data_IF_628707220284
#
_entry.id   IF_628707220284
#
_cell.length_a   1.000
_cell.length_b   1.000
_cell.length_c   1.000
_cell.angle_alpha   90.00
_cell.angle_beta   90.00
_cell.angle_gamma   90.00
#
_symmetry.space_group_name_H-M   'P 1'
#
loop_
_entity.id
_entity.type
_entity.pdbx_description
1 polymer ?
#
# COMPACT_ATOMS: atom_id res chain seq x y z
N UNK A 1 -0.12 -40.31 3.09
CA UNK A 1 -0.74 -39.26 3.79
C UNK A 1 0.56 -39.18 4.42
N UNK A 2 1.29 -38.66 4.48
CA UNK A 2 2.64 -38.12 5.10
C UNK A 2 2.79 -36.58 5.35
N UNK A 3 2.00 -35.60 6.52
CA UNK A 3 2.79 -34.45 6.10
C UNK A 3 4.08 -34.37 7.10
N UNK A 4 4.88 -33.41 6.21
CA UNK A 4 6.08 -32.92 7.04
C UNK A 4 5.84 -31.41 7.19
N UNK A 5 5.64 -30.82 7.78
CA UNK A 5 6.23 -29.75 8.47
C UNK A 5 8.23 -29.58 8.38
N UNK A 6 8.85 -28.47 7.55
CA UNK A 6 9.21 -27.57 8.05
C UNK A 6 9.83 -26.60 7.51
N UNK A 7 9.82 -25.36 7.86
CA UNK A 7 11.11 -24.23 7.78
C UNK A 7 11.45 -23.56 6.37
N UNK A 8 11.10 -22.61 6.12
CA UNK A 8 11.92 -21.78 5.98
C UNK A 8 11.58 -20.41 6.47
N UNK A 9 11.77 -19.58 7.83
CA UNK A 9 11.84 -18.58 8.49
C UNK A 9 12.86 -17.87 7.56
N UNK A 10 12.30 -17.04 6.33
CA UNK A 10 13.05 -16.03 5.41
C UNK A 10 13.78 -15.21 6.09
N UNK A 11 15.40 -15.18 5.91
CA UNK A 11 16.06 -14.03 6.62
C UNK A 11 15.40 -12.67 6.94
N UNK A 12 15.07 -12.18 8.00
CA UNK A 12 14.55 -10.77 8.80
C UNK A 12 15.58 -10.20 8.86
N UNK A 13 16.26 -9.98 7.66
CA UNK A 13 17.58 -9.09 7.83
C UNK A 13 18.50 -8.06 7.20
N UNK A 14 17.54 -7.99 5.82
CA UNK A 14 17.34 -6.86 4.43
C UNK A 14 15.91 -6.00 3.88
N UNK A 15 15.07 -5.70 5.23
CA UNK A 15 13.63 -4.84 5.03
C UNK A 15 13.62 -3.65 5.90
N UNK A 16 14.77 -3.12 6.30
CA UNK A 16 15.23 -1.19 7.20
C UNK A 16 15.50 -0.75 5.70
N UNK A 17 14.41 0.59 6.24
CA UNK A 17 15.16 1.24 4.92
C UNK A 17 15.86 2.56 6.24
N UNK A 18 16.79 3.76 5.23
CA UNK A 18 17.30 4.28 6.31
C UNK A 18 17.17 5.82 5.55
N UNK A 19 16.73 6.72 6.27
CA UNK A 19 16.99 7.97 5.79
C UNK A 19 17.39 9.18 6.55
N UNK A 20 18.33 9.56 6.47
CA UNK A 20 19.19 10.57 7.64
C UNK A 20 19.05 10.37 8.90
N UNK A 21 18.49 10.36 9.72
CA UNK A 21 18.32 9.97 11.41
C UNK A 21 17.80 8.69 11.57
N UNK A 22 16.73 8.53 10.96
CA UNK A 22 16.04 6.96 10.69
C UNK A 22 16.26 5.87 9.96
N UNK A 23 16.13 4.93 11.03
CA UNK A 23 16.16 3.62 10.21
C UNK A 23 14.71 2.62 10.95
N UNK A 24 14.06 2.31 9.89
CA UNK A 24 12.65 1.99 9.75
C UNK A 24 12.05 1.00 9.03
N UNK A 25 11.13 0.33 9.56
CA UNK A 25 10.43 -0.55 8.72
C UNK A 25 9.20 -0.32 8.56
N UNK A 26 8.89 0.60 8.35
CA UNK A 26 7.07 0.82 7.82
C UNK A 26 6.27 0.35 6.70
N UNK A 27 5.33 -0.68 6.72
CA UNK A 27 4.79 -1.07 5.71
C UNK A 27 2.93 -0.50 5.85
N UNK A 28 2.56 -0.44 5.22
CA UNK A 28 0.89 -0.04 5.12
C UNK A 28 0.73 -0.61 3.90
N UNK A 29 -0.97 -1.41 4.54
CA UNK A 29 -1.90 -1.64 3.63
C UNK A 29 -3.15 -1.42 3.46
N UNK A 30 -2.97 -0.36 2.21
CA UNK A 30 -4.05 0.71 1.62
C UNK A 30 -5.14 -0.14 0.72
N UNK A 31 -6.44 0.27 1.34
CA UNK A 31 -7.48 -0.33 -0.10
C UNK A 31 -8.48 0.97 -0.59
N UNK A 32 -8.29 0.71 -1.59
CA UNK A 32 -9.12 1.86 -2.39
C UNK A 32 -10.57 1.04 -3.07
N UNK A 33 -11.74 1.62 -2.64
CA UNK A 33 -12.69 1.04 -3.32
C UNK A 33 -13.43 2.41 -4.50
N UNK A 34 -13.90 1.69 -5.31
CA UNK A 34 -14.58 2.31 -6.00
C UNK A 34 -16.16 3.22 -5.24
N UNK A 35 -16.08 4.23 -6.13
CA UNK A 35 -17.58 5.01 -5.77
C UNK A 35 -18.75 3.74 -5.69
N UNK A 36 -19.65 3.49 -5.32
CA UNK A 36 -20.63 3.17 -4.97
C UNK A 36 -20.14 1.31 -5.01
N UNK A 37 -18.94 1.07 -5.09
CA UNK A 37 -18.49 -0.24 -5.43
C UNK A 37 -19.01 -0.89 -6.52
N UNK A 38 -18.64 -0.14 -7.90
CA UNK A 38 -19.02 -0.39 -8.82
C UNK A 38 -17.95 -1.06 -9.75
N UNK A 39 -18.41 -2.26 -9.54
CA UNK A 39 -17.46 -2.98 -10.97
C UNK A 39 -16.82 -2.66 -11.73
N UNK A 40 -15.86 -2.05 -11.77
CA UNK A 40 -15.36 -1.11 -13.46
C UNK A 40 -14.23 -1.52 -14.07
N UNK A 41 -13.83 -2.02 -13.07
CA UNK A 41 -11.52 -2.22 -13.36
C UNK A 41 -12.06 -3.45 -14.20
N UNK A 42 -11.70 -3.56 -15.21
CA UNK A 42 -10.78 -4.53 -16.45
C UNK A 42 -9.46 -5.25 -15.65
N UNK A 43 -8.68 -5.83 -16.23
CA UNK A 43 -7.56 -6.90 -16.16
C UNK A 43 -6.57 -5.32 -16.88
N UNK A 44 -6.79 -5.02 -17.72
CA UNK A 44 -5.93 -3.61 -18.78
C UNK A 44 -5.92 -2.74 -17.62
N UNK A 45 -6.81 -2.38 -16.81
CA UNK A 45 -6.86 -1.22 -16.15
C UNK A 45 -6.44 -1.45 -14.38
N UNK A 46 -6.20 -2.50 -14.58
CA UNK A 46 -5.28 -3.00 -13.40
C UNK A 46 -4.09 -3.19 -13.24
N UNK A 47 -3.83 -3.26 -14.57
CA UNK A 47 -2.07 -3.57 -14.63
C UNK A 47 -1.49 -1.94 -15.19
N UNK A 48 -2.25 -0.93 -16.07
CA UNK A 48 -2.25 0.89 -16.39
C UNK A 48 -2.24 1.37 -14.60
N UNK A 49 -3.34 0.72 -13.33
CA UNK A 49 -2.74 1.08 -12.28
C UNK A 49 -1.73 0.95 -11.46
N UNK A 50 -1.03 -0.37 -11.72
CA UNK A 50 0.23 -0.69 -11.12
C UNK A 50 1.43 -0.14 -11.73
N UNK A 51 1.24 0.49 -13.10
CA UNK A 51 2.01 1.38 -13.52
C UNK A 51 2.27 2.81 -12.94
N UNK A 52 0.57 3.58 -13.00
CA UNK A 52 0.53 4.95 -12.00
C UNK A 52 0.92 4.66 -10.68
N UNK A 53 0.61 3.54 -10.14
CA UNK A 53 0.80 3.34 -8.47
C UNK A 53 2.57 3.29 -8.38
N UNK A 54 3.20 2.43 -9.54
CA UNK A 54 4.47 2.71 -9.21
C UNK A 54 5.54 4.31 -9.27
N UNK A 55 4.95 4.54 -10.45
CA UNK A 55 5.30 5.93 -10.64
C UNK A 55 5.10 6.93 -9.46
N UNK A 56 4.13 6.71 -8.78
CA UNK A 56 3.37 7.77 -7.75
C UNK A 56 4.17 7.37 -6.01
N UNK A 57 4.65 6.10 -6.00
CA UNK A 57 5.42 5.39 -4.87
C UNK A 57 6.95 6.15 -5.31
N UNK A 58 7.41 5.82 -6.57
CA UNK A 58 8.99 6.57 -6.50
C UNK A 58 8.90 7.60 -6.59
N UNK A 59 8.06 8.65 -6.83
CA UNK A 59 8.14 10.43 -6.79
C UNK A 59 7.55 10.72 -5.15
N UNK A 60 6.89 9.69 -4.50
CA UNK A 60 6.74 10.35 -2.98
C UNK A 60 8.36 9.41 -1.91
N UNK A 61 8.92 8.56 -2.86
CA UNK A 61 9.97 8.00 -2.07
C UNK A 61 9.63 6.71 -0.66
N UNK A 62 8.40 6.21 -1.36
CA UNK A 62 7.89 4.80 -1.15
C UNK A 62 8.25 3.61 -1.77
N UNK A 63 8.96 2.64 -1.55
CA UNK A 63 8.66 1.53 -2.43
C UNK A 63 7.46 0.84 -2.39
N UNK A 64 6.68 0.54 -3.80
CA UNK A 64 5.49 -0.28 -3.86
C UNK A 64 6.70 -1.46 -3.40
N UNK A 65 5.56 -2.49 -2.89
CA UNK A 65 5.79 -4.56 -2.33
C UNK A 65 4.36 -4.88 -3.69
N UNK A 66 3.68 -4.10 -3.52
CA UNK A 66 2.41 -5.10 -4.45
C UNK A 66 1.34 -4.29 -4.76
N UNK A 67 0.88 -4.77 -5.80
CA UNK A 67 -0.74 -3.97 -5.96
C UNK A 67 -1.01 -4.81 -6.21
N UNK A 68 -2.59 -5.45 -6.37
CA UNK A 68 -3.19 -6.13 -7.60
C UNK A 68 -4.75 -5.40 -6.52
N UNK A 69 -6.04 -5.75 -7.27
CA UNK A 69 -7.13 -5.50 -7.29
C UNK A 69 -8.63 -6.42 -7.97
N UNK A 70 -9.59 -6.38 -7.60
CA UNK A 70 -10.70 -6.95 -8.21
C UNK A 70 -11.48 -5.86 -8.83
N UNK A 71 -12.81 -6.27 -9.63
CA UNK A 71 -13.58 -5.22 -10.17
C UNK A 71 -13.97 -3.81 -9.73
N UNK A 72 -13.91 -3.56 -8.47
CA UNK A 72 -14.71 -2.74 -7.59
C UNK A 72 -13.60 -2.10 -6.63
N UNK A 73 -12.05 -2.41 -6.43
CA UNK A 73 -11.24 -2.14 -5.10
C UNK A 73 -9.74 -2.77 -5.54
N UNK A 74 -8.82 -1.91 -4.64
CA UNK A 74 -7.62 -2.19 -5.21
C UNK A 74 -6.64 -2.32 -3.64
N UNK A 75 -5.66 -2.98 -4.00
CA UNK A 75 -4.87 -3.22 -2.64
C UNK A 75 -3.64 -2.87 -3.17
N UNK A 76 -2.91 -1.80 -1.91
CA UNK A 76 -1.49 -1.63 -2.11
C UNK A 76 -0.85 -2.05 -0.83
N UNK A 77 0.22 -2.60 -0.93
CA UNK A 77 1.23 -3.00 -0.04
C UNK A 77 2.15 -1.98 -0.49
N UNK A 78 3.08 -1.12 0.29
CA UNK A 78 4.18 0.14 0.24
C UNK A 78 4.73 0.26 1.69
N UNK A 79 5.76 -0.09 1.43
CA UNK A 79 6.95 0.65 2.59
C UNK A 79 7.04 2.01 2.14
N UNK A 80 7.49 2.69 3.40
CA UNK A 80 7.11 4.46 3.31
C UNK A 80 8.55 4.95 4.41
N UNK A 81 8.92 6.07 4.48
CA UNK A 81 9.51 6.81 5.45
C UNK A 81 9.04 7.25 6.54
N UNK A 82 9.22 7.52 8.08
CA UNK A 82 8.04 8.08 8.84
C UNK A 82 7.73 9.42 8.52
N UNK A 83 8.21 10.31 8.08
CA UNK A 83 8.23 11.73 7.26
C UNK A 83 7.22 11.99 6.10
N UNK A 84 6.38 10.99 5.52
CA UNK A 84 5.64 10.36 4.51
C UNK A 84 4.06 10.60 5.53
N UNK A 85 3.63 11.67 4.94
CA UNK A 85 1.88 12.04 5.55
C UNK A 85 0.96 11.54 4.67
N UNK A 86 0.67 10.20 5.38
CA UNK A 86 -0.16 9.18 4.63
C UNK A 86 -1.40 10.31 4.02
N UNK A 87 -1.76 10.72 4.48
CA UNK A 87 -3.42 11.49 3.88
C UNK A 87 -3.44 12.53 2.84
N UNK A 88 -2.00 12.86 2.70
CA UNK A 88 -1.98 13.53 1.41
C UNK A 88 -1.56 12.34 0.24
N UNK A 89 -0.29 11.83 0.45
CA UNK A 89 -0.01 10.37 -0.14
C UNK A 89 -1.19 9.28 -0.55
N UNK A 90 -2.30 9.53 -0.04
CA UNK A 90 -3.66 8.46 -0.40
C UNK A 90 -4.38 9.99 -1.24
N UNK A 91 -4.86 10.83 -0.70
CA UNK A 91 -4.87 11.94 -1.44
C UNK A 91 -4.54 12.48 -3.07
N UNK A 92 -3.60 12.70 -3.37
CA UNK A 92 -2.39 12.05 -4.66
C UNK A 92 -2.90 11.53 -5.16
N UNK A 93 -2.64 9.83 -4.69
CA UNK A 93 -2.66 8.82 -5.57
C UNK A 93 -4.22 8.43 -5.76
N UNK A 94 -5.30 8.75 -5.06
CA UNK A 94 -6.86 8.99 -5.77
C UNK A 94 -6.74 9.85 -6.72
N UNK A 95 -6.53 11.11 -6.49
CA UNK A 95 -6.41 11.71 -7.99
C UNK A 95 -5.68 11.63 -8.98
N UNK A 96 -4.64 11.22 -8.65
CA UNK A 96 -3.87 11.00 -10.06
C UNK A 96 -4.47 9.63 -11.08
N UNK A 97 -4.67 8.86 -10.19
CA UNK A 97 -5.19 7.39 -10.52
C UNK A 97 -6.32 7.70 -11.24
N UNK A 98 -7.53 8.25 -10.31
CA UNK A 98 -8.81 8.76 -11.00
C UNK A 98 -8.80 9.36 -12.69
N UNK A 99 -7.94 10.41 -12.76
CA UNK A 99 -7.47 11.63 -13.71
C UNK A 99 -7.14 10.29 -14.78
N UNK A 100 -6.00 9.93 -14.37
CA UNK A 100 -5.45 9.36 -15.70
C UNK A 100 -6.26 7.82 -16.09
N UNK A 101 -6.51 7.26 -15.25
CA UNK A 101 -7.54 6.30 -15.98
C UNK A 101 -8.80 6.99 -16.58
N UNK A 102 -9.49 7.84 -15.93
CA UNK A 102 -10.96 8.34 -16.95
C UNK A 102 -10.49 8.79 -18.05
N UNK A 103 -8.91 9.10 -18.09
CA UNK A 103 -8.85 10.07 -19.70
C UNK A 103 -7.90 9.12 -20.65
N UNK A 104 -7.88 7.66 -20.20
CA UNK A 104 -7.23 6.81 -20.70
C UNK A 104 -8.22 5.85 -21.11
N UNK A 105 -9.50 5.81 -20.51
CA UNK A 105 -10.40 4.74 -20.50
C UNK A 105 -11.51 5.41 -20.64
N UNK A 106 -12.14 5.92 -21.36
CA UNK A 106 -13.16 6.94 -21.77
C UNK A 106 -14.69 6.31 -21.50
N UNK A 107 -14.49 4.85 -21.67
CA UNK A 107 -15.93 4.21 -21.11
C UNK A 107 -16.27 4.40 -19.35
N UNK A 108 -15.42 4.55 -18.60
CA UNK A 108 -15.48 5.12 -17.29
C UNK A 108 -16.31 6.63 -17.25
N UNK A 109 -16.59 7.54 -18.19
CA UNK A 109 -17.39 8.15 -18.47
C UNK A 109 -18.81 7.89 -18.28
N UNK A 110 -19.18 6.90 -18.76
CA UNK A 110 -20.29 6.11 -19.08
C UNK A 110 -20.83 5.78 -17.70
N UNK A 111 -19.95 5.67 -16.61
CA UNK A 111 -20.51 4.69 -15.20
C UNK A 111 -20.65 5.91 -14.04
N UNK A 112 -20.05 6.83 -14.05
CA UNK A 112 -20.25 8.15 -13.20
C UNK A 112 -20.74 9.35 -13.81
N UNK A 113 -22.07 10.21 -13.78
CA UNK A 113 -22.34 11.42 -13.95
C UNK A 113 -21.55 12.35 -13.74
N UNK A 114 -20.62 12.15 -12.30
CA UNK A 114 -19.32 13.30 -12.20
C UNK A 114 -18.18 12.74 -12.45
N UNK A 115 -17.08 13.64 -12.75
CA UNK A 115 -15.20 13.09 -12.80
C UNK A 115 -14.85 12.35 -11.41
N UNK A 116 -15.57 11.18 -11.29
CA UNK A 116 -15.06 10.81 -9.60
C UNK A 116 -14.83 9.42 -10.16
N UNK A 117 -14.30 8.70 -9.42
CA UNK A 117 -13.59 6.91 -9.62
C UNK A 117 -13.79 6.53 -8.18
N UNK A 118 -13.30 6.64 -7.12
CA UNK A 118 -13.28 5.99 -6.05
C UNK A 118 -13.74 7.07 -5.30
N UNK A 119 -14.55 5.42 -3.77
CA UNK A 119 -15.39 6.40 -2.90
C UNK A 119 -14.17 7.30 -1.79
N UNK A 120 -14.91 8.36 -1.15
CA UNK A 120 -14.34 8.94 -0.16
C UNK A 120 -12.95 8.17 0.97
N UNK A 121 -14.15 7.53 1.38
CA UNK A 121 -13.46 6.67 2.33
C UNK A 121 -12.37 5.98 1.83
N UNK A 122 -11.06 5.56 2.61
CA UNK A 122 -10.24 4.56 2.49
C UNK A 122 -9.70 3.85 3.69
N UNK A 123 -9.23 2.80 3.51
CA UNK A 123 -9.09 1.50 4.44
C UNK A 123 -7.29 1.74 4.39
N UNK A 124 -6.57 1.96 5.80
CA UNK A 124 -4.86 1.97 5.60
C UNK A 124 -4.92 1.11 7.14
N UNK A 125 -3.99 -0.20 7.06
CA UNK A 125 -3.59 -0.71 8.21
C UNK A 125 -2.00 -0.64 8.20
N UNK A 126 -1.54 -0.39 9.21
CA UNK A 126 0.53 -1.02 9.27
C UNK A 126 0.56 -2.33 9.11
N UNK A 127 1.48 -2.92 8.44
CA UNK A 127 1.90 -4.28 8.20
C UNK A 127 3.07 -4.22 8.96
N UNK A 128 3.55 -5.09 9.97
CA UNK A 128 4.97 -5.06 10.46
C UNK A 128 4.93 -6.62 10.74
N UNK A 129 5.98 -7.19 11.04
CA UNK A 129 6.34 -8.70 11.59
C UNK A 129 6.76 -8.46 12.95
N UNK A 130 6.92 -7.45 13.31
CA UNK A 130 7.36 -7.18 15.10
C UNK A 130 6.00 -7.28 15.78
N UNK A 131 5.72 -7.78 16.05
CA UNK A 131 4.37 -8.21 17.44
C UNK A 131 4.79 -7.17 18.50
N UNK A 132 3.67 -6.94 18.62
CA UNK A 132 3.84 -5.91 20.09
C UNK A 132 4.68 -6.88 21.43
N UNK A 133 4.47 -7.99 21.52
CA UNK A 133 4.93 -8.57 22.07
C UNK A 133 6.54 -9.01 21.88
N UNK A 134 6.92 -9.03 20.67
CA UNK A 134 8.55 -9.18 20.50
C UNK A 134 9.31 -7.37 20.48
N UNK A 135 8.29 -6.38 20.37
CA UNK A 135 9.07 -4.99 20.91
C UNK A 135 9.10 -4.80 22.19
N UNK A 136 7.87 -6.09 22.90
CA UNK A 136 8.42 -6.13 24.48
C UNK A 136 9.07 -6.66 25.02
N UNK A 137 9.37 -7.58 24.47
CA UNK A 137 10.43 -8.43 24.75
C UNK A 137 11.76 -7.73 24.42
N UNK A 138 12.37 -7.17 23.58
CA UNK A 138 13.08 -6.37 23.32
C UNK A 138 13.20 -5.32 23.94
N UNK A 139 12.43 -4.47 24.20
CA UNK A 139 12.82 -3.52 25.47
C UNK A 139 12.89 -3.91 26.60
N UNK A 140 12.76 -5.29 27.35
CA UNK A 140 12.44 -5.89 28.92
C UNK A 140 13.74 -6.05 28.77
N UNK A 141 14.78 -6.96 27.30
CA UNK A 141 15.87 -6.92 27.20
C UNK A 141 17.17 -6.14 26.97
N UNK A 142 16.94 -4.92 26.99
CA UNK A 142 17.37 -3.23 26.64
C UNK A 142 18.30 -3.74 28.28
N UNK A 143 19.67 -3.96 28.82
CA UNK A 143 20.17 -3.16 29.68
C UNK A 143 19.63 -1.32 30.12
N UNK A 144 19.37 -1.25 30.83
CA UNK A 144 20.07 0.41 31.75
C UNK A 144 21.01 0.39 32.14
N UNK A 145 21.31 1.42 31.16
CA UNK A 145 22.89 2.05 31.58
C UNK A 145 23.00 2.27 33.31
N UNK A 146 24.16 1.97 33.84
CA UNK A 146 24.32 2.50 35.60
C UNK A 146 24.03 4.07 35.27
#
# INVERSE_FOLDING_TARGET
MTVTQNSNGDNMKDDFVSSGRAISDLKAHLVLTTKYRRKVFTGSMIERLQTIIWELCCKWDCKMIEVNGEADHIHLLFQYYPQLELPKFVGNLKSITSRRLRNEFPELANVYKKSVLWNESYFIASCGGVTVSQLKEYVENQKTPN
#
